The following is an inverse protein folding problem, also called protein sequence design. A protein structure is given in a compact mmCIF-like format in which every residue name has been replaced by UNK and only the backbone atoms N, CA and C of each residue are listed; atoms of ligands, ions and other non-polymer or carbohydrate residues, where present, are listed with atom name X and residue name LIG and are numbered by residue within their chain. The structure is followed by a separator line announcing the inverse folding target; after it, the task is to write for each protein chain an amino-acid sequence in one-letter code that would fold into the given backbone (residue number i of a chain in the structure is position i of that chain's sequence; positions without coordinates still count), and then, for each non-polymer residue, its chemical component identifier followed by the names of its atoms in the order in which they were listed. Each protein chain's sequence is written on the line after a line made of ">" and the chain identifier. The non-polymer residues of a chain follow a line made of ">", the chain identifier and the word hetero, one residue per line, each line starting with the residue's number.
data_IF_380821771966
#
_entry.id   IF_380821771966
#
_cell.length_a   1.000
_cell.length_b   1.000
_cell.length_c   1.000
_cell.angle_alpha   90.00
_cell.angle_beta   90.00
_cell.angle_gamma   90.00
#
_symmetry.space_group_name_H-M   'P 1'
#
loop_
_entity.id
_entity.type
_entity.pdbx_description
1 polymer ?
#
# COMPACT_ATOMS: atom_id res chain seq x y z
N UNK A 1 -21.43 22.37 -13.42
CA UNK A 1 -21.33 21.48 -12.34
C UNK A 1 -22.28 20.27 -12.48
N UNK A 2 -22.30 19.46 -11.73
CA UNK A 2 -23.40 17.88 -11.90
C UNK A 2 -24.28 18.69 -10.58
N UNK A 3 -25.86 18.79 -11.36
CA UNK A 3 -27.05 19.23 -10.26
C UNK A 3 -27.18 17.84 -9.54
N UNK A 4 -27.08 18.51 -8.21
CA UNK A 4 -26.78 17.19 -7.30
C UNK A 4 -28.62 17.04 -6.42
N UNK A 5 -29.31 18.26 -6.60
CA UNK A 5 -30.89 18.51 -6.14
C UNK A 5 -31.48 19.43 -7.15
N UNK A 6 -33.09 19.36 -7.08
CA UNK A 6 -33.77 20.44 -7.68
C UNK A 6 -35.10 20.59 -6.69
N UNK A 7 -35.38 22.02 -6.81
CA UNK A 7 -36.62 22.31 -5.99
C UNK A 7 -37.54 23.15 -7.00
N UNK A 8 -38.36 22.68 -7.71
CA UNK A 8 -38.90 23.39 -8.33
C UNK A 8 -40.55 24.26 -7.71
N UNK A 9 -40.58 25.54 -7.68
CA UNK A 9 -41.93 26.39 -7.25
C UNK A 9 -41.93 27.49 -8.15
N UNK A 10 -43.37 26.95 -9.28
CA UNK A 10 -43.87 27.81 -9.61
C UNK A 10 -43.25 28.70 -10.28
N UNK A 11 -42.71 29.58 -10.40
CA UNK A 11 -42.34 30.74 -11.25
C UNK A 11 -40.70 30.83 -10.99
N UNK A 12 -39.99 30.30 -9.99
CA UNK A 12 -38.72 30.18 -9.24
C UNK A 12 -38.40 28.72 -8.88
N UNK A 13 -37.06 28.51 -8.68
CA UNK A 13 -36.72 26.69 -8.82
C UNK A 13 -35.42 27.09 -8.06
N UNK A 14 -34.73 26.46 -7.08
CA UNK A 14 -33.81 25.92 -6.43
C UNK A 14 -32.52 24.88 -7.10
N UNK A 15 -31.53 24.69 -7.48
CA UNK A 15 -30.72 23.63 -7.54
C UNK A 15 -29.87 23.70 -6.66
N UNK A 16 -28.56 22.22 -6.58
CA UNK A 16 -27.38 22.68 -6.45
C UNK A 16 -26.81 22.54 -7.34
N UNK A 17 -25.47 23.00 -7.71
CA UNK A 17 -24.58 22.61 -8.62
C UNK A 17 -22.99 21.59 -7.56
N UNK A 18 -22.56 20.98 -8.08
CA UNK A 18 -21.65 20.70 -7.36
C UNK A 18 -19.86 20.32 -8.58
N UNK A 19 -19.06 21.02 -8.48
CA UNK A 19 -18.03 20.75 -9.11
C UNK A 19 -16.63 20.03 -8.25
N UNK A 20 -15.52 20.68 -8.74
CA UNK A 20 -14.44 20.10 -7.91
C UNK A 20 -14.07 20.72 -6.68
N UNK A 21 -14.65 22.12 -6.84
CA UNK A 21 -14.63 22.95 -5.34
C UNK A 21 -15.64 22.69 -4.22
N UNK A 22 -16.53 22.13 -4.80
CA UNK A 22 -17.47 22.28 -3.88
C UNK A 22 -18.91 22.50 -4.23
N UNK A 23 -19.90 22.00 -3.70
CA UNK A 23 -21.93 23.20 -3.86
C UNK A 23 -21.84 24.31 -3.72
N UNK A 24 -22.54 24.46 -4.97
CA UNK A 24 -23.37 25.95 -4.88
C UNK A 24 -24.86 26.01 -4.91
N UNK A 25 -25.64 26.68 -4.15
CA UNK A 25 -27.08 26.98 -4.53
C UNK A 25 -27.05 27.69 -5.93
N UNK A 26 -27.70 27.52 -6.97
CA UNK A 26 -28.56 27.90 -8.16
C UNK A 26 -29.96 28.54 -7.63
N UNK A 27 -30.18 29.55 -8.19
CA UNK A 27 -31.57 30.15 -8.27
C UNK A 27 -32.04 30.68 -9.43
N UNK A 28 -33.21 29.70 -10.14
CA UNK A 28 -33.67 29.85 -11.59
C UNK A 28 -35.00 30.59 -11.51
N UNK A 29 -34.70 31.78 -11.77
CA UNK A 29 -36.51 32.31 -12.40
C UNK A 29 -36.68 32.91 -13.68
N UNK A 30 -38.17 31.96 -14.11
CA UNK A 30 -38.71 32.38 -15.11
C UNK A 30 -38.32 33.57 -16.08
N UNK A 31 -38.77 34.84 -15.06
CA UNK A 31 -39.09 36.47 -15.55
C UNK A 31 -37.00 36.54 -16.05
N UNK A 32 -36.10 36.29 -15.17
CA UNK A 32 -34.42 36.42 -15.57
C UNK A 32 -34.08 35.53 -16.47
N UNK A 33 -34.49 33.98 -16.67
CA UNK A 33 -33.77 33.11 -17.24
C UNK A 33 -34.49 33.39 -18.68
N UNK A 34 -35.93 33.62 -18.72
CA UNK A 34 -36.79 33.32 -19.98
C UNK A 34 -37.71 32.12 -19.97
N UNK A 35 -39.32 32.33 -20.42
CA UNK A 35 -39.79 31.20 -20.47
C UNK A 35 -39.72 29.57 -21.03
N UNK A 36 -38.98 29.87 -21.76
CA UNK A 36 -38.62 28.83 -22.78
C UNK A 36 -37.36 28.08 -22.39
N UNK A 37 -36.36 28.66 -21.77
CA UNK A 37 -35.29 28.17 -20.95
C UNK A 37 -35.74 27.98 -19.42
N UNK A 38 -36.43 28.26 -18.79
CA UNK A 38 -37.06 27.93 -17.72
C UNK A 38 -37.62 26.43 -18.09
N UNK A 39 -38.59 26.44 -18.95
CA UNK A 39 -39.34 25.39 -19.00
C UNK A 39 -38.29 23.99 -19.41
N UNK A 40 -37.29 23.84 -20.49
CA UNK A 40 -36.07 23.05 -20.22
C UNK A 40 -35.65 22.79 -19.14
N UNK A 41 -35.39 23.68 -18.14
CA UNK A 41 -34.80 23.79 -17.22
C UNK A 41 -35.48 22.49 -15.66
N UNK A 42 -36.93 23.00 -16.04
CA UNK A 42 -37.82 22.35 -15.61
C UNK A 42 -37.92 20.55 -15.59
N UNK A 43 -37.31 20.41 -17.09
CA UNK A 43 -37.08 18.61 -17.84
C UNK A 43 -35.83 18.24 -17.13
N UNK A 44 -34.34 18.84 -16.63
CA UNK A 44 -33.37 18.68 -16.43
C UNK A 44 -33.76 17.36 -15.19
N UNK A 45 -32.72 16.48 -15.54
CA UNK A 45 -32.92 15.39 -13.91
C UNK A 45 -31.60 15.83 -12.86
N UNK A 46 -31.57 15.44 -12.14
CA UNK A 46 -30.59 15.41 -10.92
C UNK A 46 -29.40 14.15 -11.37
N UNK A 47 -28.29 14.80 -11.33
CA UNK A 47 -27.12 14.10 -11.94
C UNK A 47 -26.90 14.84 -13.51
N UNK A 48 -27.61 15.44 -14.23
CA UNK A 48 -27.32 16.16 -15.34
C UNK A 48 -26.32 17.27 -15.23
N UNK A 49 -25.06 17.04 -15.81
CA UNK A 49 -24.49 18.19 -15.83
C UNK A 49 -24.53 19.26 -16.71
N UNK A 50 -24.70 20.86 -16.22
CA UNK A 50 -25.07 22.17 -16.52
C UNK A 50 -23.93 22.88 -16.53
N UNK A 51 -23.97 24.05 -17.33
CA UNK A 51 -23.34 25.10 -17.29
C UNK A 51 -24.05 26.24 -17.13
N UNK A 52 -23.97 27.01 -16.25
CA UNK A 52 -24.85 28.46 -15.66
C UNK A 52 -23.57 29.60 -15.55
N UNK A 53 -24.20 30.55 -16.18
CA UNK A 53 -23.71 31.78 -16.20
C UNK A 53 -24.57 32.73 -15.31
N UNK A 54 -24.24 33.53 -14.44
CA UNK A 54 -25.04 34.60 -13.69
C UNK A 54 -24.28 35.32 -12.25
N UNK A 55 -25.47 35.99 -11.45
CA UNK A 55 -24.56 36.97 -10.37
C UNK A 55 -24.47 36.54 -9.06
N UNK A 56 -23.29 36.39 -8.67
CA UNK A 56 -23.69 35.78 -7.17
C UNK A 56 -24.22 37.04 -6.39
N UNK A 57 -24.84 35.93 -5.22
CA UNK A 57 -25.38 36.51 -4.51
C UNK A 57 -25.82 35.70 -2.96
N UNK A 58 -26.18 36.30 -1.69
CA UNK A 58 -26.81 35.93 -0.48
C UNK A 58 -28.21 35.79 -0.78
N UNK A 59 -28.69 34.80 -0.12
CA UNK A 59 -30.18 34.68 -0.08
C UNK A 59 -30.58 35.49 1.11
N UNK A 60 -31.95 35.73 1.53
CA UNK A 60 -32.28 36.05 2.73
C UNK A 60 -32.04 35.54 4.15
N UNK A 61 -31.11 34.15 3.99
CA UNK A 61 -30.84 33.25 4.43
C UNK A 61 -29.47 32.87 5.26
N UNK A 62 -28.73 33.97 3.85
CA UNK A 62 -27.41 33.49 4.20
C UNK A 62 -26.55 33.06 3.02
N UNK A 63 -27.30 31.85 2.58
CA UNK A 63 -26.88 31.09 1.83
C UNK A 63 -26.30 31.57 0.08
N UNK A 64 -24.94 30.84 0.62
CA UNK A 64 -24.35 31.74 -1.49
C UNK A 64 -24.98 31.08 -2.71
N UNK A 65 -25.52 32.08 -3.32
CA UNK A 65 -26.42 31.32 -4.25
C UNK A 65 -25.95 31.92 -5.60
N UNK A 66 -26.02 31.38 -6.73
CA UNK A 66 -25.99 32.31 -8.21
C UNK A 66 -27.29 32.51 -8.43
N UNK A 67 -27.56 33.44 -8.77
CA UNK A 67 -28.82 33.90 -9.85
C UNK A 67 -28.86 33.63 -11.18
N UNK A 68 -29.06 32.46 -12.08
CA UNK A 68 -29.02 32.25 -13.18
C UNK A 68 -29.42 32.87 -14.23
N UNK A 69 -28.65 33.57 -15.17
CA UNK A 69 -28.92 34.35 -16.39
C UNK A 69 -29.40 33.53 -17.83
N UNK A 70 -27.94 32.57 -18.02
CA UNK A 70 -27.99 31.66 -18.38
C UNK A 70 -27.95 30.11 -18.24
N UNK A 71 -28.63 29.43 -18.76
CA UNK A 71 -28.53 27.86 -18.40
C UNK A 71 -28.22 26.82 -19.40
N UNK A 72 -27.13 25.82 -19.85
CA UNK A 72 -26.62 25.07 -20.49
C UNK A 72 -26.92 23.98 -20.19
N UNK A 73 -27.61 22.62 -21.08
CA UNK A 73 -27.62 21.51 -20.71
C UNK A 73 -25.61 20.82 -21.26
N UNK A 74 -24.99 20.29 -20.90
CA UNK A 74 -23.45 19.99 -20.95
C UNK A 74 -23.49 18.46 -21.43
N UNK A 75 -24.13 17.96 -20.21
CA UNK A 75 -24.38 16.24 -20.55
C UNK A 75 -25.37 15.46 -19.76
N UNK A 76 -26.02 15.16 -20.65
CA UNK A 76 -27.78 13.87 -19.94
C UNK A 76 -27.42 12.96 -19.31
N UNK A 77 -27.65 12.99 -17.55
CA UNK A 77 -27.92 11.35 -16.67
C UNK A 77 -28.87 10.62 -17.22
N UNK A 78 -28.30 9.91 -17.99
CA UNK A 78 -29.39 8.72 -18.40
C UNK A 78 -29.84 7.94 -17.13
N UNK A 79 -29.02 7.68 -16.13
CA UNK A 79 -28.92 7.21 -14.89
C UNK A 79 -29.66 7.81 -13.47
N UNK A 80 -30.54 7.40 -12.91
CA UNK A 80 -30.52 8.02 -11.48
C UNK A 80 -29.48 8.18 -10.41
N UNK A 81 -29.01 9.02 -9.49
CA UNK A 81 -27.99 8.96 -8.70
C UNK A 81 -28.79 7.89 -7.79
N UNK A 82 -28.26 7.11 -6.93
CA UNK A 82 -28.17 6.69 -5.71
C UNK A 82 -29.52 7.93 -4.74
N UNK A 83 -30.33 7.72 -3.96
CA UNK A 83 -30.69 8.43 -2.59
C UNK A 83 -30.08 9.56 -2.20
N UNK A 84 -30.01 10.94 -2.09
CA UNK A 84 -29.22 11.83 -1.43
C UNK A 84 -29.02 11.53 0.03
N UNK A 85 -30.01 10.84 0.77
CA UNK A 85 -29.93 10.91 2.42
C UNK A 85 -29.26 9.45 2.92
N UNK A 86 -28.96 8.49 1.94
CA UNK A 86 -28.23 7.51 2.53
C UNK A 86 -27.57 7.12 1.79
N UNK A 87 -26.78 7.79 0.80
CA UNK A 87 -25.76 7.89 -0.24
C UNK A 87 -25.71 6.23 -1.31
N UNK A 88 -24.32 6.26 -1.45
CA UNK A 88 -24.58 4.52 -2.22
C UNK A 88 -23.62 3.27 -1.00
N UNK A 89 -24.29 2.99 -0.33
CA UNK A 89 -24.42 2.42 0.97
C UNK A 89 -23.74 0.71 0.85
N UNK A 90 -24.35 0.22 -0.17
CA UNK A 90 -23.87 -1.14 -0.90
C UNK A 90 -22.31 -1.13 -1.04
N UNK A 91 -21.71 -1.82 -0.45
CA UNK A 91 -19.65 -1.74 -0.38
C UNK A 91 -19.63 -2.20 -1.52
N UNK A 92 -19.87 -3.25 -1.81
CA UNK A 92 -19.74 -3.93 -3.71
C UNK A 92 -19.87 -3.31 -4.38
N UNK A 93 -21.06 -2.82 -4.72
CA UNK A 93 -21.45 -1.58 -6.00
C UNK A 93 -20.60 -0.53 -5.66
N UNK A 94 -20.18 0.01 -4.26
CA UNK A 94 -18.78 1.29 -4.46
C UNK A 94 -17.68 0.36 -4.65
N UNK A 95 -17.42 -0.50 -4.87
CA UNK A 95 -15.89 -0.84 -5.53
C UNK A 95 -15.65 -0.94 -7.13
N UNK A 96 -17.59 -1.40 -7.13
CA UNK A 96 -17.17 -2.12 -8.51
C UNK A 96 -17.95 -0.56 -9.61
N UNK A 97 -18.72 0.48 -9.32
CA UNK A 97 -18.58 1.75 -9.40
C UNK A 97 -18.13 2.79 -8.75
N UNK A 98 -17.51 3.14 -8.83
CA UNK A 98 -16.41 3.73 -8.04
C UNK A 98 -16.85 5.39 -8.52
N UNK A 99 -17.26 5.52 -9.77
CA UNK A 99 -17.69 7.08 -10.50
C UNK A 99 -18.85 7.20 -9.98
N UNK A 100 -19.84 6.04 -9.46
CA UNK A 100 -21.03 6.56 -8.75
C UNK A 100 -20.39 6.95 -7.00
N UNK A 101 -19.69 6.25 -6.48
CA UNK A 101 -19.24 6.72 -5.12
C UNK A 101 -18.74 7.83 -5.09
N UNK A 102 -18.18 8.32 -5.54
CA UNK A 102 -17.04 9.45 -5.69
C UNK A 102 -18.46 10.40 -5.78
N UNK A 103 -19.49 10.41 -6.56
CA UNK A 103 -20.86 11.29 -6.97
C UNK A 103 -21.65 11.07 -5.93
N UNK A 104 -21.88 9.81 -5.13
CA UNK A 104 -22.77 10.12 -3.85
C UNK A 104 -22.29 10.27 -2.40
N UNK A 105 -20.48 9.75 -2.49
CA UNK A 105 -19.84 10.10 -1.05
C UNK A 105 -19.16 10.70 -1.35
N UNK A 106 -18.90 12.24 -1.20
CA UNK A 106 -18.07 13.26 -0.97
C UNK A 106 -16.84 12.46 -0.39
N UNK A 107 -16.74 12.23 0.92
CA UNK A 107 -15.35 11.86 1.57
C UNK A 107 -14.86 10.60 1.07
N UNK A 108 -15.37 10.41 0.09
CA UNK A 108 -14.46 8.84 -0.99
C UNK A 108 -13.44 10.04 -1.43
N UNK A 109 -13.69 10.90 -2.27
CA UNK A 109 -12.87 11.71 -2.83
C UNK A 109 -11.50 11.95 -1.88
N UNK A 110 -11.95 12.25 -0.96
CA UNK A 110 -10.51 12.64 0.19
C UNK A 110 -9.13 11.70 0.48
N UNK A 111 -10.25 10.49 0.34
CA UNK A 111 -9.33 9.57 0.64
C UNK A 111 -8.18 9.41 -0.59
N UNK A 112 -8.27 9.64 -1.82
CA UNK A 112 -7.64 9.36 -2.99
C UNK A 112 -6.89 10.64 -3.20
N UNK A 113 -7.34 11.74 -2.62
CA UNK A 113 -6.55 13.62 -2.62
C UNK A 113 -5.26 13.13 -1.33
N UNK A 114 -5.82 12.51 -0.41
CA UNK A 114 -4.60 12.41 0.95
C UNK A 114 -3.83 11.06 0.42
N UNK A 115 -4.10 10.04 -0.41
CA UNK A 115 -2.94 8.97 -1.36
C UNK A 115 -2.22 9.94 -1.97
N UNK A 116 -3.24 11.10 -2.53
CA UNK A 116 -1.81 11.65 -3.77
C UNK A 116 -1.04 12.49 -2.85
N UNK A 117 -1.06 12.88 -2.04
CA UNK A 117 -0.62 13.88 -0.97
C UNK A 117 0.22 12.96 -0.25
N UNK A 118 0.49 11.84 0.27
CA UNK A 118 1.13 10.83 0.48
C UNK A 118 2.04 10.09 -0.39
N UNK A 119 2.32 10.77 -1.58
CA UNK A 119 2.96 9.98 -2.52
C UNK A 119 3.82 10.81 -2.76
N UNK A 120 3.56 12.25 -2.93
CA UNK A 120 4.29 13.63 -3.17
C UNK A 120 4.86 13.34 -1.89
N UNK A 121 5.01 13.59 -1.15
CA UNK A 121 5.44 14.21 0.63
C UNK A 121 6.32 12.78 0.63
N UNK A 122 6.31 11.50 0.05
CA UNK A 122 7.30 10.57 0.21
C UNK A 122 8.37 10.82 -0.91
N UNK A 123 7.87 11.25 -1.65
CA UNK A 123 9.01 11.92 -3.08
C UNK A 123 9.51 13.09 -2.52
N UNK A 124 8.86 13.90 -1.94
CA UNK A 124 9.73 15.37 -1.67
C UNK A 124 10.78 14.52 -0.17
N UNK A 125 10.50 13.61 0.50
CA UNK A 125 11.47 13.49 1.75
C UNK A 125 12.49 12.67 1.18
N UNK A 126 12.71 11.64 0.10
CA UNK A 126 13.63 10.57 -1.09
C UNK A 126 13.99 12.02 -1.35
N UNK A 127 13.65 12.76 -2.06
CA UNK A 127 14.59 13.66 -3.16
C UNK A 127 15.34 14.72 -2.30
N UNK A 128 14.95 15.10 -0.99
CA UNK A 128 15.86 15.99 0.28
C UNK A 128 16.59 15.05 0.75
N UNK A 129 16.36 13.83 0.80
CA UNK A 129 17.99 12.92 1.12
C UNK A 129 18.57 12.35 -0.03
N UNK A 130 18.66 13.14 -1.02
CA UNK A 130 19.12 12.27 -2.27
C UNK A 130 18.97 11.52 -3.04
N UNK A 131 17.77 11.09 -2.86
CA UNK A 131 17.59 9.66 -3.44
C UNK A 131 17.26 9.87 -4.71
N UNK A 132 17.27 8.66 -5.99
CA UNK A 132 17.06 9.21 -7.48
C UNK A 132 16.11 8.55 -7.67
N UNK A 133 14.63 8.45 -7.72
CA UNK A 133 13.47 7.63 -8.10
C UNK A 133 14.05 7.13 -9.98
N UNK A 134 13.35 5.82 -9.71
CA UNK A 134 14.43 5.05 -11.26
C UNK A 134 12.89 4.32 -11.42
N UNK A 135 12.74 3.51 -12.34
CA UNK A 135 11.83 2.47 -12.93
C UNK A 135 12.88 1.51 -13.51
N UNK A 136 11.84 0.42 -13.13
CA UNK A 136 12.56 -1.08 -13.65
C UNK A 136 11.58 -1.78 -14.18
N UNK A 137 12.33 -2.73 -14.91
CA UNK A 137 10.97 -3.43 -15.61
C UNK A 137 10.03 -4.07 -14.88
N UNK A 138 8.49 -4.16 -15.32
CA UNK A 138 7.44 -4.94 -15.08
C UNK A 138 7.40 -6.14 -15.42
N UNK A 139 7.88 -6.35 -16.93
CA UNK A 139 8.19 -7.67 -17.18
C UNK A 139 9.54 -8.44 -17.22
N UNK A 140 9.41 -9.72 -16.27
CA UNK A 140 10.80 -10.19 -16.31
C UNK A 140 10.90 -11.83 -16.84
N UNK A 141 11.80 -12.23 -17.10
CA UNK A 141 12.25 -13.66 -17.92
C UNK A 141 12.13 -14.65 -17.44
N UNK A 142 11.95 -14.55 -16.09
CA UNK A 142 11.75 -15.66 -14.94
C UNK A 142 11.09 -15.09 -13.73
N UNK A 143 10.64 -16.16 -12.71
CA UNK A 143 10.15 -15.64 -11.13
C UNK A 143 11.83 -15.37 -10.55
N UNK A 144 11.75 -13.89 -10.09
CA UNK A 144 13.37 -13.32 -9.25
C UNK A 144 12.50 -13.37 -7.86
N UNK A 145 13.80 -13.48 -7.02
CA UNK A 145 13.49 -12.96 -5.93
C UNK A 145 12.44 -13.78 -4.84
N UNK A 146 11.55 -12.91 -4.41
CA UNK A 146 10.49 -13.23 -3.38
C UNK A 146 9.94 -15.09 -3.51
N UNK A 147 9.25 -15.40 -2.43
CA UNK A 147 8.51 -16.62 -2.47
C UNK A 147 7.04 -16.39 -2.57
N UNK A 148 6.53 -15.36 -3.59
CA UNK A 148 5.37 -15.30 -4.55
C UNK A 148 4.95 -16.29 -5.54
N UNK A 149 3.48 -15.72 -5.96
CA UNK A 149 3.08 -16.53 -7.03
C UNK A 149 3.27 -15.97 -8.10
N UNK A 150 3.89 -15.49 -9.57
CA UNK A 150 3.82 -14.73 -10.11
C UNK A 150 2.66 -14.93 -11.53
N UNK A 151 2.16 -13.73 -11.87
CA UNK A 151 1.30 -13.47 -13.41
C UNK A 151 2.23 -14.19 -14.52
N UNK A 152 1.86 -14.83 -14.96
CA UNK A 152 2.59 -15.53 -16.35
C UNK A 152 2.08 -14.95 -17.50
N UNK A 153 2.79 -14.53 -18.15
CA UNK A 153 2.41 -13.89 -20.07
C UNK A 153 3.40 -14.10 -20.86
N UNK A 154 3.03 -14.13 -22.03
CA UNK A 154 4.02 -14.34 -23.55
C UNK A 154 4.18 -13.36 -24.49
N UNK A 155 5.65 -13.30 -24.71
CA UNK A 155 5.80 -12.21 -25.41
C UNK A 155 5.69 -13.02 -26.91
N UNK A 156 4.89 -12.33 -28.07
CA UNK A 156 4.84 -13.09 -29.11
C UNK A 156 6.19 -13.13 -29.99
N UNK A 157 6.65 -11.80 -30.12
CA UNK A 157 7.31 -11.73 -31.11
C UNK A 157 8.82 -12.07 -30.64
N UNK A 158 9.12 -12.44 -29.28
CA UNK A 158 10.49 -13.14 -29.37
C UNK A 158 9.70 -15.05 -28.63
N UNK A 159 8.60 -15.10 -28.71
CA UNK A 159 8.23 -16.52 -28.86
C UNK A 159 8.77 -16.83 -27.04
N UNK A 160 8.43 -15.89 -26.15
CA UNK A 160 9.03 -15.99 -24.78
C UNK A 160 8.01 -16.16 -23.74
N UNK A 161 7.70 -16.87 -22.70
CA UNK A 161 7.43 -16.68 -21.40
C UNK A 161 8.27 -15.72 -20.71
N UNK A 162 7.42 -14.99 -20.34
CA UNK A 162 7.55 -14.03 -19.26
C UNK A 162 6.82 -14.08 -17.97
N UNK A 163 7.34 -13.18 -16.72
CA UNK A 163 6.40 -13.30 -15.60
C UNK A 163 5.78 -11.38 -15.41
N UNK A 164 5.01 -11.40 -14.44
CA UNK A 164 5.04 -9.98 -13.92
C UNK A 164 5.86 -9.43 -12.42
N UNK A 165 6.75 -9.20 -12.48
CA UNK A 165 7.40 -8.81 -11.16
C UNK A 165 6.57 -8.96 -10.13
N UNK A 166 7.06 -9.73 -8.89
CA UNK A 166 6.97 -9.50 -8.02
C UNK A 166 7.51 -8.38 -6.74
N UNK A 167 8.81 -8.12 -7.20
CA UNK A 167 9.12 -7.46 -6.20
C UNK A 167 10.30 -6.42 -7.19
N UNK A 168 10.62 -5.40 -6.87
CA UNK A 168 12.45 -4.54 -7.61
C UNK A 168 13.38 -4.65 -6.97
N UNK A 169 13.77 -5.94 -5.82
CA UNK A 169 14.96 -5.40 -5.25
C UNK A 169 16.28 -5.82 -5.90
N UNK A 170 16.08 -6.79 -6.97
CA UNK A 170 17.71 -7.07 -7.50
C UNK A 170 17.70 -6.53 -8.60
N UNK A 171 17.02 -5.70 -9.26
CA UNK A 171 16.87 -4.70 -9.87
C UNK A 171 18.04 -3.37 -9.56
N UNK A 172 17.16 -2.71 -8.49
CA UNK A 172 17.68 -1.85 -7.50
C UNK A 172 18.93 -1.99 -6.93
N UNK A 173 19.40 -3.56 -6.44
CA UNK A 173 20.68 -3.57 -5.80
C UNK A 173 21.98 -3.24 -7.12
N UNK A 174 21.38 -3.83 -8.66
CA UNK A 174 22.55 -3.58 -9.79
C UNK A 174 22.69 -2.75 -10.20
N UNK A 175 21.88 -1.17 -9.74
CA UNK A 175 22.00 -0.17 -9.99
C UNK A 175 23.24 0.69 -8.91
N UNK A 176 22.84 0.22 -7.12
CA UNK A 176 24.04 0.35 -6.30
C UNK A 176 25.26 -0.04 -6.95
N UNK A 177 25.32 -1.36 -7.86
CA UNK A 177 26.70 -2.11 -7.90
C UNK A 177 26.92 -1.01 -9.20
N UNK A 178 26.08 -0.67 -9.94
CA UNK A 178 26.56 0.43 -10.71
C UNK A 178 26.58 1.72 -10.72
N UNK A 179 27.22 2.18 -9.57
CA UNK A 179 27.47 3.52 -8.94
C UNK A 179 26.26 4.30 -8.41
N UNK A 180 25.01 3.92 -8.29
CA UNK A 180 24.09 4.75 -8.19
C UNK A 180 23.66 4.65 -6.70
N UNK A 181 24.31 5.44 -5.21
CA UNK A 181 24.36 5.29 -4.33
C UNK A 181 23.46 5.15 -3.22
N UNK A 182 21.86 5.92 -3.90
CA UNK A 182 20.53 5.98 -3.18
C UNK A 182 19.65 6.08 -4.72
N UNK A 183 18.66 4.89 -4.54
CA UNK A 183 17.81 4.92 -5.46
C UNK A 183 16.77 4.49 -5.00
N UNK A 184 15.35 4.85 -5.60
CA UNK A 184 13.89 4.07 -5.14
C UNK A 184 13.02 3.83 -6.03
N UNK A 185 12.10 3.46 -6.03
CA UNK A 185 10.78 2.77 -7.58
C UNK A 185 9.83 3.16 -6.43
N UNK A 186 8.97 3.67 -7.18
CA UNK A 186 7.37 3.73 -6.66
C UNK A 186 6.71 2.26 -7.32
N UNK A 187 7.00 1.25 -7.36
CA UNK A 187 6.57 0.12 -7.94
C UNK A 187 4.91 -0.37 -7.55
N UNK A 188 4.65 -1.14 -8.72
CA UNK A 188 3.53 -1.85 -8.85
C UNK A 188 3.77 -3.20 -8.76
N UNK A 189 3.17 -3.82 -7.99
CA UNK A 189 3.73 -5.30 -7.67
C UNK A 189 2.58 -6.54 -8.39
N UNK A 190 3.02 -6.90 -8.77
CA UNK A 190 2.01 -8.39 -9.05
C UNK A 190 2.18 -9.42 -8.46
N UNK A 191 0.95 -10.15 -7.41
CA UNK A 191 1.03 -11.16 -6.93
C UNK A 191 -0.12 -12.15 -7.10
N UNK A 192 -0.48 -13.55 -8.07
CA UNK A 192 -0.83 -14.45 -8.04
C UNK A 192 -1.89 -14.56 -7.30
N UNK A 193 -2.33 -14.53 -6.18
CA UNK A 193 -2.66 -14.89 -4.29
C UNK A 193 -3.56 -14.47 -4.16
N UNK A 194 -4.40 -14.91 -3.16
CA UNK A 194 -6.18 -14.78 -2.22
C UNK A 194 -6.03 -13.05 -2.16
N UNK A 195 -7.80 -12.67 -1.95
CA UNK A 195 -7.89 -11.34 -2.06
C UNK A 195 -8.85 -11.12 -0.67
N UNK A 196 -8.17 -10.59 0.36
CA UNK A 196 -8.63 -10.45 1.31
C UNK A 196 -8.60 -8.55 1.64
N UNK A 197 -9.30 -8.37 2.91
CA UNK A 197 -9.03 -6.77 3.47
C UNK A 197 -7.85 -6.28 3.32
N UNK A 198 -6.76 -6.71 3.64
CA UNK A 198 -5.02 -6.16 3.62
C UNK A 198 -4.39 -6.63 2.33
N UNK A 199 -4.61 -7.97 1.33
CA UNK A 199 -4.63 -7.93 0.19
C UNK A 199 -5.16 -7.78 -1.35
N UNK A 200 -4.30 -7.90 -2.33
CA UNK A 200 -5.16 -7.38 -3.53
C UNK A 200 -3.81 -7.86 -4.64
N UNK A 201 -4.23 -8.70 -5.80
CA UNK A 201 -3.35 -8.94 -6.59
C UNK A 201 -1.85 -8.36 -6.91
N UNK A 202 -2.07 -6.81 -7.20
CA UNK A 202 -1.79 -6.04 -7.72
C UNK A 202 -2.01 -4.83 -6.41
N UNK A 203 -0.39 -4.11 -6.39
CA UNK A 203 -0.95 -3.65 -5.22
C UNK A 203 0.75 -2.54 -5.80
N UNK A 204 0.97 -1.58 -4.33
CA UNK A 204 1.36 -0.29 -4.81
C UNK A 204 2.55 -0.62 -3.41
N UNK A 205 4.08 -0.54 -4.02
CA UNK A 205 5.09 -0.80 -2.81
C UNK A 205 6.40 0.41 -3.44
N UNK A 206 6.87 0.86 -1.99
CA UNK A 206 8.14 1.56 -2.47
C UNK A 206 9.42 0.63 -1.93
N UNK A 207 10.33 0.50 -2.44
CA UNK A 207 11.40 -0.33 -2.70
C UNK A 207 12.64 1.10 -2.80
N UNK A 208 13.74 1.24 -1.81
CA UNK A 208 14.90 2.00 -1.63
C UNK A 208 15.95 1.16 -1.65
N UNK A 209 17.25 1.43 -1.83
CA UNK A 209 18.53 1.27 -1.04
C UNK A 209 19.16 2.66 -1.13
N UNK A 210 20.14 2.11 -0.10
CA UNK A 210 21.34 3.89 0.04
C UNK A 210 22.51 2.67 0.34
N UNK A 211 23.49 2.69 -0.67
CA UNK A 211 25.05 3.12 -0.48
C UNK A 211 25.68 3.01 0.88
N UNK A 212 26.39 2.36 1.63
CA UNK A 212 27.78 3.41 3.07
C UNK A 212 26.68 3.18 4.19
N UNK A 213 25.23 2.52 4.42
CA UNK A 213 24.14 2.36 5.73
C UNK A 213 23.80 1.09 5.80
N UNK A 214 23.19 0.89 6.80
CA UNK A 214 23.00 -0.16 7.70
C UNK A 214 21.50 -0.37 7.68
N UNK A 215 21.01 -1.38 8.13
CA UNK A 215 19.67 -1.37 8.94
C UNK A 215 19.21 -0.55 9.96
N UNK A 216 20.52 -0.27 10.64
CA UNK A 216 20.25 0.84 11.80
C UNK A 216 19.49 2.16 10.88
N UNK A 217 20.19 2.31 10.14
CA UNK A 217 19.88 3.73 9.37
C UNK A 217 18.33 3.42 8.48
N UNK A 218 18.41 2.39 7.96
CA UNK A 218 17.29 2.45 7.61
C UNK A 218 15.99 2.30 8.51
N UNK A 219 16.13 1.99 9.88
CA UNK A 219 14.57 2.18 11.03
C UNK A 219 14.59 3.40 11.21
N UNK A 220 15.95 4.04 11.30
CA UNK A 220 15.78 6.20 11.39
C UNK A 220 15.23 6.81 10.17
N UNK A 221 15.49 6.18 9.07
CA UNK A 221 14.84 6.52 8.16
C UNK A 221 13.31 6.26 7.74
N UNK A 222 12.86 5.05 8.07
CA UNK A 222 11.24 4.80 8.61
C UNK A 222 10.52 5.79 9.70
N UNK A 223 11.20 5.78 10.51
CA UNK A 223 10.57 6.40 11.51
C UNK A 223 10.73 7.91 11.63
N UNK A 224 11.66 8.06 10.99
CA UNK A 224 11.87 10.06 10.33
C UNK A 224 10.35 10.43 9.38
N UNK A 225 10.04 9.28 8.28
CA UNK A 225 9.18 9.21 7.24
C UNK A 225 7.81 9.10 7.74
N UNK A 226 7.72 8.27 8.63
CA UNK A 226 6.26 8.11 9.33
C UNK A 226 5.92 9.23 10.28
N UNK A 227 6.66 9.73 10.85
CA UNK A 227 7.01 11.18 11.58
C UNK A 227 6.30 12.02 10.68
N UNK A 228 6.62 12.10 9.83
CA UNK A 228 6.73 13.54 9.08
C UNK A 228 5.29 13.23 8.15
N UNK A 229 4.89 12.12 7.90
CA UNK A 229 3.39 11.76 7.08
C UNK A 229 2.80 11.71 8.37
N UNK A 230 2.32 11.35 9.55
CA UNK A 230 1.59 11.60 10.44
C UNK A 230 1.20 13.32 10.37
N UNK A 231 2.32 14.01 10.71
CA UNK A 231 2.31 15.57 11.05
C UNK A 231 1.88 15.91 9.50
N UNK A 232 2.01 16.09 8.51
CA UNK A 232 2.00 16.45 7.14
C UNK A 232 0.15 16.22 7.14
N UNK A 233 -0.27 14.98 6.89
CA UNK A 233 -1.18 14.13 6.36
C UNK A 233 -2.30 14.42 7.92
N UNK A 234 -1.93 14.33 8.64
CA UNK A 234 -3.19 14.33 9.49
C UNK A 234 -3.14 14.99 10.38
N UNK A 235 -2.13 16.21 10.36
CA UNK A 235 -1.60 17.37 11.46
C UNK A 235 -1.16 17.07 12.56
N UNK A 236 -0.96 15.78 13.07
CA UNK A 236 -0.64 15.04 14.86
C UNK A 236 0.33 13.64 14.45
N UNK A 237 1.24 14.02 15.61
CA UNK A 237 1.73 12.44 15.83
C UNK A 237 0.94 11.18 16.31
N UNK A 238 0.01 11.83 16.95
CA UNK A 238 -1.15 10.42 17.27
C UNK A 238 -2.53 10.34 15.96
N UNK A 239 -2.43 9.81 15.82
CA UNK A 239 -3.48 9.44 14.91
C UNK A 239 -4.79 8.31 15.48
N UNK A 240 -5.53 8.35 14.80
CA UNK A 240 -7.12 7.58 14.86
C UNK A 240 -6.62 6.33 13.88
N UNK A 241 -6.74 5.03 14.21
CA UNK A 241 -6.89 3.97 13.35
C UNK A 241 -7.60 3.04 13.63
N UNK A 242 -8.75 2.49 13.32
CA UNK A 242 -9.82 1.47 13.90
C UNK A 242 -10.42 1.91 15.13
N UNK A 243 -10.76 2.87 15.36
CA UNK A 243 -11.10 2.85 16.83
C UNK A 243 -9.87 3.43 17.90
N UNK A 244 -8.68 2.77 17.32
CA UNK A 244 -7.39 3.03 18.54
C UNK A 244 -6.23 4.30 18.30
N UNK A 245 -5.75 4.74 19.28
CA UNK A 245 -4.81 5.54 18.83
C UNK A 245 -3.15 5.51 18.80
N UNK A 246 -2.40 5.83 17.80
CA UNK A 246 -1.44 5.27 17.04
C UNK A 246 -0.57 6.28 17.38
N UNK A 247 0.39 6.27 18.16
CA UNK A 247 1.67 7.42 18.62
C UNK A 247 2.84 7.21 17.65
N UNK A 248 2.75 7.90 16.60
CA UNK A 248 3.94 7.96 15.48
C UNK A 248 5.37 8.27 16.23
N UNK A 249 4.95 9.18 17.11
CA UNK A 249 6.05 10.45 17.83
C UNK A 249 7.01 8.84 18.66
N UNK A 250 6.54 7.84 19.03
CA UNK A 250 7.20 6.76 19.92
C UNK A 250 7.15 5.55 18.85
N UNK A 251 8.78 4.81 18.89
CA UNK A 251 8.70 3.76 18.24
C UNK A 251 9.81 2.50 19.08
N UNK A 252 9.08 1.63 19.36
CA UNK A 252 9.57 0.48 20.18
C UNK A 252 10.61 -0.41 18.93
N UNK A 253 12.13 -0.74 19.73
CA UNK A 253 12.78 -1.71 19.05
C UNK A 253 12.97 -2.94 20.08
N UNK A 254 12.57 -4.04 19.41
CA UNK A 254 12.93 -5.53 20.40
C UNK A 254 13.38 -6.33 18.95
N UNK A 255 14.33 -7.26 19.45
CA UNK A 255 14.73 -8.19 19.08
C UNK A 255 13.72 -9.45 18.76
N UNK A 256 13.74 -9.94 17.95
CA UNK A 256 12.84 -11.68 18.11
C UNK A 256 12.74 -12.14 19.13
N UNK A 257 14.06 -12.36 19.46
CA UNK A 257 14.25 -13.26 20.58
C UNK A 257 13.66 -12.30 22.03
N UNK A 258 13.49 -11.18 22.25
CA UNK A 258 13.09 -10.35 23.46
C UNK A 258 11.53 -10.17 23.32
N UNK A 259 10.92 -10.20 22.04
CA UNK A 259 10.00 -9.87 22.23
C UNK A 259 9.03 -11.39 22.37
N UNK A 260 9.69 -12.42 21.80
CA UNK A 260 9.12 -13.46 21.78
C UNK A 260 8.60 -14.48 23.07
N UNK A 261 10.10 -13.88 24.05
CA UNK A 261 10.31 -13.86 25.49
C UNK A 261 9.10 -13.18 26.04
N UNK A 262 9.09 -11.61 25.84
CA UNK A 262 7.90 -10.92 26.38
C UNK A 262 6.39 -11.12 26.42
N UNK A 263 6.23 -11.87 25.08
CA UNK A 263 4.77 -11.75 24.73
C UNK A 263 4.13 -13.60 25.00
N UNK A 264 5.30 -14.72 24.95
CA UNK A 264 5.32 -15.96 25.22
C UNK A 264 5.47 -16.80 26.41
N UNK A 265 6.47 -15.79 27.08
CA UNK A 265 7.34 -16.31 28.70
C UNK A 265 8.52 -17.35 27.79
N UNK A 266 8.58 -17.99 26.54
CA UNK A 266 9.58 -18.53 26.42
C UNK A 266 11.05 -17.94 25.86
N UNK A 267 11.90 -18.31 26.44
CA UNK A 267 13.37 -18.01 26.48
C UNK A 267 13.54 -18.71 25.06
N UNK A 268 14.73 -17.94 23.65
CA UNK A 268 14.55 -18.99 22.45
C UNK A 268 16.31 -19.47 23.55
N UNK A 269 16.89 -18.68 24.12
CA UNK A 269 18.54 -19.05 24.62
C UNK A 269 18.44 -20.25 25.73
N UNK A 270 17.39 -20.68 25.85
CA UNK A 270 17.11 -21.80 26.68
C UNK A 270 17.05 -23.76 25.58
N UNK A 271 17.08 -23.18 24.51
CA UNK A 271 17.49 -23.95 23.22
C UNK A 271 18.32 -24.25 22.96
N UNK A 272 19.01 -25.37 23.06
CA UNK A 272 20.15 -25.96 23.27
C UNK A 272 19.79 -26.58 21.26
N UNK A 273 19.08 -27.26 20.99
CA UNK A 273 19.01 -27.79 19.74
C UNK A 273 17.40 -27.74 18.96
N UNK A 274 17.78 -27.83 17.84
CA UNK A 274 16.60 -27.81 17.27
C UNK A 274 15.15 -29.13 17.66
N UNK A 275 15.77 -30.06 18.86
CA UNK A 275 14.73 -31.16 19.54
C UNK A 275 14.49 -29.75 20.61
N UNK A 276 15.12 -29.37 21.19
CA UNK A 276 14.44 -28.65 22.60
C UNK A 276 13.73 -27.52 21.89
N UNK A 277 13.64 -27.03 20.74
CA UNK A 277 12.72 -26.11 20.12
C UNK A 277 11.54 -26.48 19.49
N UNK A 278 11.69 -28.20 18.88
CA UNK A 278 10.33 -28.07 18.40
C UNK A 278 9.58 -29.42 20.38
N UNK A 279 10.29 -29.85 21.18
CA UNK A 279 9.80 -29.85 22.37
C UNK A 279 8.86 -28.78 22.65
N UNK A 280 9.25 -27.45 22.59
CA UNK A 280 8.42 -25.97 23.26
C UNK A 280 7.69 -25.81 22.50
N UNK A 281 8.06 -25.84 21.02
CA UNK A 281 6.34 -25.88 20.13
C UNK A 281 5.40 -26.87 20.21
N UNK A 282 5.52 -27.94 20.74
CA UNK A 282 4.57 -28.67 21.38
C UNK A 282 3.80 -28.21 22.39
N UNK A 283 4.68 -27.86 22.99
CA UNK A 283 4.20 -27.48 24.35
C UNK A 283 3.28 -26.41 24.28
N UNK A 284 3.59 -25.58 23.82
CA UNK A 284 2.88 -24.44 23.40
C UNK A 284 2.28 -24.10 22.10
N UNK A 285 1.71 -25.46 22.04
CA UNK A 285 0.50 -25.76 20.84
C UNK A 285 1.03 -25.07 19.56
N UNK A 286 2.09 -24.58 19.43
CA UNK A 286 2.77 -23.93 17.98
C UNK A 286 3.04 -24.87 17.08
N UNK A 287 2.22 -24.37 15.66
CA UNK A 287 2.67 -25.36 14.36
C UNK A 287 3.82 -25.07 13.94
N UNK A 288 4.26 -26.39 13.54
CA UNK A 288 6.07 -26.60 13.26
C UNK A 288 5.90 -26.07 12.06
N UNK A 289 6.99 -25.30 11.15
CA UNK A 289 7.27 -24.95 9.79
C UNK A 289 7.83 -26.61 9.22
N UNK A 290 7.89 -26.81 7.90
CA UNK A 290 8.39 -27.84 6.73
C UNK A 290 9.25 -28.02 7.57
N UNK A 291 10.34 -27.07 8.00
CA UNK A 291 11.77 -27.60 8.22
C UNK A 291 11.97 -26.90 9.57
N UNK A 292 12.03 -27.85 10.25
CA UNK A 292 11.95 -27.19 11.78
C UNK A 292 13.14 -26.57 12.76
N UNK A 293 13.58 -26.51 12.06
CA UNK A 293 15.05 -25.35 12.70
C UNK A 293 14.86 -24.61 13.90
N UNK A 294 15.79 -24.28 14.74
CA UNK A 294 15.06 -23.51 15.96
C UNK A 294 15.15 -21.91 15.63
N UNK A 295 15.59 -21.63 14.62
CA UNK A 295 15.13 -20.02 13.95
C UNK A 295 14.00 -20.16 13.48
N UNK A 296 13.52 -21.36 12.47
CA UNK A 296 12.00 -21.11 11.78
C UNK A 296 11.01 -21.55 12.70
N UNK A 297 11.42 -22.20 14.05
CA UNK A 297 10.44 -22.55 15.21
C UNK A 297 10.41 -21.10 16.09
N UNK A 298 11.48 -19.93 16.29
CA UNK A 298 11.31 -18.86 16.68
C UNK A 298 10.26 -17.68 15.70
N UNK A 299 10.50 -18.17 14.43
CA UNK A 299 9.13 -17.17 14.10
C UNK A 299 7.41 -17.45 13.51
N UNK A 300 7.65 -18.72 14.16
CA UNK A 300 6.36 -19.27 14.33
C UNK A 300 6.16 -19.01 15.64
N UNK A 301 6.54 -18.78 16.85
CA UNK A 301 6.42 -18.58 17.96
C UNK A 301 6.07 -16.97 17.94
N UNK A 302 7.00 -16.12 16.80
CA UNK A 302 6.57 -14.86 16.60
C UNK A 302 5.36 -14.46 16.58
N UNK A 303 4.74 -15.11 15.06
CA UNK A 303 3.56 -15.22 14.38
C UNK A 303 2.74 -15.40 15.40
N UNK A 304 2.43 -16.63 16.12
CA UNK A 304 1.66 -16.92 17.31
C UNK A 304 1.21 -15.96 18.72
N UNK A 305 2.38 -15.64 18.97
CA UNK A 305 2.03 -14.87 20.29
C UNK A 305 2.03 -13.28 19.98
N UNK A 306 2.91 -12.47 19.15
CA UNK A 306 3.54 -11.44 19.39
C UNK A 306 2.86 -10.59 17.95
N UNK A 307 2.44 -10.55 16.83
CA UNK A 307 2.23 -10.11 16.25
C UNK A 307 0.89 -9.57 16.35
N UNK A 308 -0.50 -9.90 16.54
CA UNK A 308 -1.60 -9.71 17.64
C UNK A 308 -1.48 -8.84 19.04
N UNK A 309 -0.18 -8.78 19.38
CA UNK A 309 0.07 -8.17 20.49
C UNK A 309 0.76 -6.49 20.01
N UNK A 310 1.22 -5.90 18.90
CA UNK A 310 1.60 -5.17 18.46
C UNK A 310 0.64 -3.94 17.97
N UNK A 311 0.31 -3.22 18.82
CA UNK A 311 -0.52 -2.05 18.44
C UNK A 311 0.49 -0.86 18.27
N UNK A 312 1.26 -0.43 19.04
CA UNK A 312 1.93 0.77 18.48
C UNK A 312 2.92 0.11 17.33
N UNK A 313 3.76 1.24 16.98
CA UNK A 313 4.84 1.53 16.01
C UNK A 313 6.07 0.71 16.66
N UNK A 314 6.29 -0.67 16.14
CA UNK A 314 7.29 -1.33 16.71
C UNK A 314 7.94 -2.14 15.63
N UNK A 315 9.58 -1.65 15.87
CA UNK A 315 10.60 -2.76 14.85
C UNK A 315 10.74 -4.13 15.58
N UNK A 316 10.47 -4.49 14.83
CA UNK A 316 11.19 -6.67 15.45
C UNK A 316 12.18 -6.64 14.44
N UNK A 317 13.76 -6.91 15.05
CA UNK A 317 14.92 -7.17 14.56
C UNK A 317 15.79 -8.62 14.97
N UNK A 318 16.90 -8.39 14.43
CA UNK A 318 17.38 -9.89 14.24
C UNK A 318 16.80 -11.09 14.22
N UNK A 319 16.03 -11.21 12.79
CA UNK A 319 15.51 -12.15 12.17
C UNK A 319 16.36 -13.73 11.98
N UNK A 320 16.32 -14.64 12.53
CA UNK A 320 16.68 -15.93 11.70
C UNK A 320 17.18 -16.01 10.36
N UNK A 321 18.48 -16.51 9.91
CA UNK A 321 19.14 -16.15 8.99
C UNK A 321 18.02 -17.59 8.03
N UNK A 322 17.86 -18.39 8.40
CA UNK A 322 16.88 -19.77 7.88
C UNK A 322 15.57 -19.15 7.12
N UNK A 323 15.11 -17.63 7.48
CA UNK A 323 14.03 -16.96 6.97
C UNK A 323 14.28 -15.74 6.12
N UNK A 324 15.52 -15.47 6.34
CA UNK A 324 16.24 -14.18 5.23
C UNK A 324 16.80 -14.45 4.39
N UNK A 325 16.62 -15.16 3.21
CA UNK A 325 18.18 -14.89 2.06
C UNK A 325 18.65 -14.21 2.25
N UNK A 326 18.31 -13.04 1.42
CA UNK A 326 18.97 -11.79 1.32
C UNK A 326 18.95 -11.06 2.09
N UNK A 327 19.09 -11.16 3.75
CA UNK A 327 19.92 -10.22 4.93
C UNK A 327 21.35 -10.94 4.93
N UNK A 328 21.84 -10.25 5.19
CA UNK A 328 23.25 -9.89 5.43
C UNK A 328 23.24 -10.66 7.00
N UNK A 329 24.06 -11.45 7.52
CA UNK A 329 24.39 -12.24 8.60
C UNK A 329 25.06 -11.05 9.29
N UNK A 330 24.39 -11.17 11.20
CA UNK A 330 25.03 -10.51 12.30
C UNK A 330 26.58 -10.92 12.38
N UNK A 331 27.86 -10.19 12.54
CA UNK A 331 28.99 -10.58 12.55
C UNK A 331 29.01 -11.26 14.16
N UNK A 332 28.75 -11.03 14.63
CA UNK A 332 28.76 -11.28 16.32
C UNK A 332 27.51 -12.66 16.57
N UNK A 333 26.89 -12.76 16.18
CA UNK A 333 26.21 -14.31 15.94
C UNK A 333 25.11 -14.01 14.31
N UNK A 334 26.08 -15.25 13.88
CA UNK A 334 25.95 -15.54 12.07
C UNK A 334 24.59 -16.75 12.48
N UNK A 335 23.72 -17.18 13.61
CA UNK A 335 22.09 -17.44 13.28
C UNK A 335 20.98 -16.31 12.85
N UNK A 336 21.29 -15.22 13.14
CA UNK A 336 20.72 -13.78 13.04
C UNK A 336 21.44 -13.25 11.64
N UNK A 337 20.46 -12.42 11.29
CA UNK A 337 20.69 -11.29 10.49
C UNK A 337 20.48 -9.75 10.79
N UNK A 338 21.06 -9.30 10.22
CA UNK A 338 20.79 -7.63 10.32
C UNK A 338 19.40 -7.18 9.75
N UNK A 339 18.66 -7.53 10.06
CA UNK A 339 16.76 -7.57 9.03
C UNK A 339 16.22 -6.94 10.23
N UNK A 340 15.39 -6.28 9.79
CA UNK A 340 13.98 -5.94 10.54
C UNK A 340 12.63 -5.53 10.00
N UNK A 341 11.36 -5.73 10.69
CA UNK A 341 10.76 -5.78 9.83
C UNK A 341 9.72 -4.74 10.98
N UNK A 342 8.68 -4.24 10.90
CA UNK A 342 8.00 -2.92 11.72
C UNK A 342 6.58 -3.29 11.37
N UNK A 343 5.52 -3.06 12.47
CA UNK A 343 4.41 -3.37 12.75
C UNK A 343 4.17 -2.43 13.48
N UNK A 344 2.26 -1.81 12.63
CA UNK A 344 1.72 -0.99 13.47
C UNK A 344 0.13 -1.75 13.39
N UNK A 345 -0.62 -1.33 14.56
CA UNK A 345 -1.74 -2.20 14.77
C UNK A 345 -2.10 -3.35 14.07
N UNK A 346 -1.14 -4.50 15.06
CA UNK A 346 -0.99 -5.98 14.13
C UNK A 346 -0.80 -6.37 13.05
N UNK A 347 -0.06 -5.32 12.23
CA UNK A 347 0.27 -5.85 10.93
C UNK A 347 1.75 -5.55 10.36
N UNK A 348 2.42 -6.00 9.73
CA UNK A 348 3.74 -5.77 9.30
C UNK A 348 3.28 -4.59 7.81
N UNK A 349 3.83 -3.66 7.88
CA UNK A 349 3.76 -2.29 6.95
C UNK A 349 5.11 -2.38 6.23
N UNK A 350 6.35 -3.24 6.19
CA UNK A 350 7.49 -3.43 5.37
C UNK A 350 8.83 -3.73 6.31
N UNK A 351 9.93 -4.23 5.20
CA UNK A 351 11.01 -5.40 5.72
C UNK A 351 12.05 -4.61 5.40
N UNK A 352 13.32 -4.17 6.01
CA UNK A 352 14.22 -3.96 6.02
C UNK A 352 15.43 -4.91 6.09
N UNK A 353 16.71 -4.55 5.54
CA UNK A 353 17.94 -5.01 6.34
C UNK A 353 19.43 -4.82 5.73
N UNK A 354 20.54 -5.19 6.14
CA UNK A 354 21.46 -4.66 5.78
C UNK A 354 21.75 -5.51 4.44
N UNK A 355 22.30 -5.34 3.47
CA UNK A 355 22.12 -6.17 2.04
C UNK A 355 23.10 -7.34 2.23
N UNK A 356 23.03 -8.61 1.93
CA UNK A 356 24.03 -9.70 1.86
C UNK A 356 24.65 -9.28 0.62
N UNK A 357 25.97 -8.86 0.38
CA UNK A 357 27.17 -8.16 -0.44
C UNK A 357 28.20 -9.82 -0.70
N UNK A 358 28.00 -10.96 0.04
CA UNK A 358 28.93 -11.61 -0.14
C UNK A 358 28.19 -12.60 -1.66
N UNK A 359 28.94 -12.93 -3.02
CA UNK A 359 28.13 -13.70 -4.35
C UNK A 359 28.34 -14.87 -3.72
N UNK A 360 28.75 -15.20 -2.70
CA UNK A 360 29.39 -17.07 -2.54
C UNK A 360 28.44 -17.18 -1.75
N UNK A 361 28.23 -16.75 -0.57
CA UNK A 361 27.22 -16.87 0.53
C UNK A 361 25.21 -16.69 -0.40
N UNK A 362 25.14 -15.39 -1.24
CA UNK A 362 23.84 -15.27 -2.28
C UNK A 362 23.91 -16.42 -3.13
N UNK A 363 24.83 -16.71 -3.68
CA UNK A 363 24.61 -18.39 -4.55
C UNK A 363 24.16 -19.31 -3.45
N UNK A 364 24.80 -19.71 -2.61
CA UNK A 364 24.50 -20.81 -1.83
C UNK A 364 22.63 -20.60 -1.38
N UNK A 365 22.35 -19.53 -1.21
CA UNK A 365 21.61 -19.01 -0.81
C UNK A 365 20.12 -19.45 -1.98
N UNK A 366 20.23 -18.88 -2.77
CA UNK A 366 19.44 -19.42 -4.22
C UNK A 366 19.61 -20.38 -4.92
N UNK A 367 21.00 -21.60 -4.85
CA UNK A 367 20.40 -22.75 -5.04
C UNK A 367 19.53 -23.01 -4.34
N UNK A 368 19.87 -23.26 -2.70
CA UNK A 368 19.09 -23.78 -2.14
C UNK A 368 17.49 -23.81 -1.88
N UNK A 369 16.84 -22.22 -2.00
CA UNK A 369 15.94 -22.11 -1.99
C UNK A 369 15.31 -22.35 -3.24
N UNK A 370 15.65 -22.16 -4.49
CA UNK A 370 15.55 -23.03 -5.42
C UNK A 370 15.34 -24.88 -5.88
N UNK A 371 16.16 -25.16 -5.28
CA UNK A 371 15.81 -26.61 -4.65
C UNK A 371 14.84 -27.16 -3.50
N UNK A 372 14.56 -25.88 -2.41
CA UNK A 372 13.74 -26.17 -1.53
C UNK A 372 11.94 -26.15 -2.70
N UNK A 373 12.06 -25.18 -3.25
CA UNK A 373 10.77 -24.88 -4.02
C UNK A 373 10.18 -25.74 -4.90
N UNK A 374 11.43 -26.48 -5.53
CA UNK A 374 11.13 -27.33 -6.61
C UNK A 374 10.85 -28.59 -6.08
N UNK A 375 11.36 -28.96 -4.28
CA UNK A 375 11.23 -30.55 -3.75
C UNK A 375 9.77 -30.36 -3.90
N UNK A 376 9.02 -28.89 -3.17
CA UNK A 376 7.65 -28.90 -2.69
C UNK A 376 6.49 -28.53 -3.95
N UNK A 377 7.15 -28.19 -5.31
CA UNK A 377 6.04 -27.87 -6.38
C UNK A 377 7.25 -28.11 -7.51
N UNK A 378 7.21 -29.69 -7.94
CA UNK A 378 8.08 -29.81 -9.00
C UNK A 378 8.03 -29.29 -10.21
N UNK A 379 6.95 -28.73 -10.78
CA UNK A 379 6.68 -28.34 -11.90
C UNK A 379 7.02 -26.28 -11.70
N UNK A 380 7.21 -26.08 -11.02
CA UNK A 380 7.57 -24.87 -10.62
C UNK A 380 8.92 -24.27 -11.53
N UNK A 381 8.85 -23.25 -12.29
CA UNK A 381 9.66 -22.32 -13.54
C UNK A 381 10.53 -21.33 -12.45
N UNK A 382 11.01 -22.13 -11.17
CA UNK A 382 12.09 -21.56 -10.13
C UNK A 382 13.06 -21.01 -10.94
N UNK A 383 14.40 -20.42 -11.14
CA UNK A 383 15.42 -20.28 -11.49
C UNK A 383 16.12 -19.51 -10.53
N UNK A 384 17.74 -19.75 -10.28
CA UNK A 384 18.53 -18.48 -10.05
C UNK A 384 18.85 -17.65 -10.96
N UNK A 385 18.80 -16.36 -10.38
CA UNK A 385 19.25 -15.61 -10.82
C UNK A 385 20.70 -15.38 -10.97
N UNK A 386 21.58 -16.24 -11.79
CA UNK A 386 22.75 -16.15 -11.91
C UNK A 386 23.84 -14.22 -12.84
N UNK A 387 22.82 -13.78 -12.82
CA UNK A 387 23.25 -12.40 -13.66
C UNK A 387 22.94 -11.43 -12.56
N UNK A 388 22.51 -11.65 -11.22
CA UNK A 388 22.58 -10.83 -10.29
C UNK A 388 23.60 -11.53 -9.28
N UNK A 389 23.81 -12.52 -9.51
CA UNK A 389 24.96 -13.22 -8.49
C UNK A 389 26.25 -12.58 -9.20
N UNK A 390 26.56 -12.67 -10.68
CA UNK A 390 27.50 -12.21 -11.65
C UNK A 390 27.63 -10.24 -11.21
N UNK A 391 26.25 -9.87 -11.27
CA UNK A 391 26.71 -8.07 -11.03
C UNK A 391 27.01 -8.22 -9.18
N UNK A 392 26.65 -8.83 -8.07
CA UNK A 392 27.38 -8.72 -6.90
C UNK A 392 29.17 -9.28 -6.69
N UNK A 393 29.49 -10.38 -8.16
CA UNK A 393 31.19 -10.04 -8.10
C UNK A 393 31.85 -9.37 -8.78
N UNK A 394 31.32 -8.18 -8.96
CA UNK A 394 31.21 -6.71 -9.25
C UNK A 394 31.73 -5.61 -7.93
N UNK A 395 31.46 -6.50 -6.98
CA UNK A 395 30.73 -5.61 -5.77
C UNK A 395 29.92 -5.08 -5.23
N UNK A 396 29.43 -5.20 -4.61
CA UNK A 396 28.22 -4.74 -4.17
C UNK A 396 28.52 -3.45 -2.54
N UNK A 397 28.33 -2.34 -2.55
CA UNK A 397 28.87 -1.78 -1.33
C UNK A 397 28.25 -2.34 0.14
N UNK A 398 28.58 -1.99 1.21
CA UNK A 398 27.54 -1.87 2.29
C UNK A 398 26.29 -1.22 2.17
N UNK A 399 25.45 -1.58 2.17
CA UNK A 399 23.83 -0.99 1.84
C UNK A 399 22.45 -1.72 2.70
N UNK A 400 22.04 -1.03 3.36
CA UNK A 400 20.65 -0.87 3.40
C UNK A 400 19.69 -0.78 2.57
N UNK A 401 18.84 -1.36 2.59
CA UNK A 401 17.44 -1.32 1.98
C UNK A 401 16.09 -2.01 2.64
N UNK A 402 15.39 -0.79 1.82
CA UNK A 402 13.91 -1.02 2.66
C UNK A 402 12.91 -1.45 1.80
N UNK A 403 11.60 -2.06 2.11
CA UNK A 403 10.67 -2.10 0.72
C UNK A 403 9.19 -1.63 1.99
N UNK A 404 8.03 -1.12 1.42
CA UNK A 404 6.67 -1.09 2.21
C UNK A 404 5.70 -0.89 1.30
N UNK A 405 4.84 -1.29 1.66
CA UNK A 405 3.08 -1.47 0.95
C UNK A 405 2.72 0.56 1.24
N UNK A 406 2.65 1.03 0.34
CA UNK A 406 2.03 1.97 0.09
C UNK A 406 0.55 2.06 0.25
N UNK A 407 -0.17 0.76 -0.30
CA UNK A 407 -1.07 0.91 -0.02
C UNK A 407 -2.13 0.98 1.94
N UNK A 408 -1.38 -0.24 3.03
CA UNK A 408 -0.81 -0.29 3.68
C UNK A 408 -0.78 1.15 4.41
N UNK A 409 0.01 1.94 3.91
CA UNK A 409 0.43 3.00 4.77
C UNK A 409 -0.38 4.11 4.12
N UNK A 410 -1.36 4.36 3.45
CA UNK A 410 -2.69 5.25 3.11
C UNK A 410 -3.82 5.03 3.75
N UNK A 411 -4.13 3.23 4.51
CA UNK A 411 -5.13 2.57 4.93
C UNK A 411 -5.29 3.30 6.18
N UNK A 412 -3.58 3.12 6.52
CA UNK A 412 -3.48 3.92 8.13
C UNK A 412 -3.58 4.92 8.16
N UNK A 413 -3.25 5.78 7.70
CA UNK A 413 -3.10 7.27 7.48
C UNK A 413 -4.52 8.33 7.10
N UNK A 414 -5.53 7.23 6.31
CA UNK A 414 -6.86 7.83 6.13
C UNK A 414 -7.90 7.17 7.59
N UNK A 415 -7.81 6.00 7.53
CA UNK A 415 -8.34 5.26 8.74
C UNK A 415 -9.34 4.61 7.65
N UNK A 416 -8.49 3.98 6.63
CA UNK A 416 -9.87 3.13 6.21
C UNK A 416 -9.43 1.24 6.43
N UNK A 417 -10.60 0.89 6.78
CA UNK A 417 -10.29 -0.48 6.95
C UNK A 417 -9.82 -1.49 5.79
N UNK A 418 -9.89 -1.71 4.78
CA UNK A 418 -9.73 -2.37 3.78
C UNK A 418 -9.06 -1.78 3.08
N UNK A 419 -7.90 -2.27 2.06
CA UNK A 419 -7.18 -2.14 0.70
C UNK A 419 -7.91 -1.87 -0.10
N UNK A 420 -9.14 -2.21 -0.24
CA UNK A 420 -10.25 -1.47 -1.51
C UNK A 420 -10.57 -0.06 -1.37
N UNK A 421 -10.50 0.54 0.12
CA UNK A 421 -11.17 1.45 0.39
C UNK A 421 -10.22 2.72 -0.80
N UNK A 422 -8.65 2.38 -0.31
CA UNK A 422 -7.60 2.84 -0.68
C UNK A 422 -7.04 2.64 -2.44
N UNK A 423 -7.67 2.05 -2.77
CA UNK A 423 -7.74 1.59 -4.27
C UNK A 423 -8.72 2.10 -4.91
N UNK A 424 -8.70 2.89 -6.42
CA UNK A 424 -9.82 3.48 -7.29
C UNK A 424 -10.28 2.60 -7.98
N UNK A 425 -9.67 1.43 -8.68
CA UNK A 425 -10.49 0.43 -9.02
C UNK A 425 -9.94 -1.34 -8.08
N UNK A 426 -10.24 -1.46 -7.34
CA UNK A 426 -9.49 -3.07 -6.60
C UNK A 426 -10.34 -3.91 -7.75
N UNK A 427 -9.30 -5.20 -7.64
CA UNK A 427 -10.09 -6.34 -8.66
C UNK A 427 -11.04 -7.07 -7.62
N UNK A 428 -12.13 -7.44 -8.31
CA UNK A 428 -13.36 -7.68 -7.73
C UNK A 428 -13.59 -8.90 -9.01
N UNK A 429 -14.17 -10.07 -7.85
CA UNK A 429 -15.08 -11.41 -8.45
C UNK A 429 -15.87 -11.09 -9.29
N UNK A 430 -15.94 -11.56 -10.70
CA UNK A 430 -16.91 -11.50 -11.42
C UNK A 430 -18.21 -11.32 -10.88
N UNK A 431 -19.48 -10.95 -11.44
CA UNK A 431 -21.14 -11.27 -11.34
C UNK A 431 -21.41 -12.15 -11.98
N UNK A 432 -21.56 -13.14 -11.23
CA UNK A 432 -22.50 -14.72 -12.23
C UNK A 432 -23.55 -13.93 -12.92
N UNK A 433 -23.91 -14.08 -14.12
CA UNK A 433 -25.05 -13.15 -15.21
C UNK A 433 -26.33 -14.35 -14.60
#
# INVERSE_FOLDING_TARGET
>A
GRMMSKRVMGKASFAHLRDDKGDIQLYVRRDELGEEPYAAFKKLDVGDIIGVKGEVFRTKTGELSVRATELTLLAKSLRPLPEKFHGLTDTETRYRQRYVDLIANPEVKETFVKRSQILKEIRAYLDEKGFLEVDTPILTPFEIGASARPFYTHHNTLNMDMVLRIETELYLKRLIVGGMDRVYEVGRIFRNEGMDPKHNPEFTTIELYQAFTDFHGMMDLVEELYKRLALKICGSMVIPYQGKQIDMGHWERLTMIEAVKKYSGVDFNDWKTDEDAIAAAKEHHVELPEVPTKGAILAEFFDAFVEDKLIQPTFIYDYPVEISPLAKRKPDDPAFTERFEYFIDCTEYGNAFSELNDPIDQKGRFERQVAERKAIEPDCKAQVDYDYVNALEYGLPPTGGLGFGVDRLVMLLTDSASIRDVLLFPTMKPIEQ
#
